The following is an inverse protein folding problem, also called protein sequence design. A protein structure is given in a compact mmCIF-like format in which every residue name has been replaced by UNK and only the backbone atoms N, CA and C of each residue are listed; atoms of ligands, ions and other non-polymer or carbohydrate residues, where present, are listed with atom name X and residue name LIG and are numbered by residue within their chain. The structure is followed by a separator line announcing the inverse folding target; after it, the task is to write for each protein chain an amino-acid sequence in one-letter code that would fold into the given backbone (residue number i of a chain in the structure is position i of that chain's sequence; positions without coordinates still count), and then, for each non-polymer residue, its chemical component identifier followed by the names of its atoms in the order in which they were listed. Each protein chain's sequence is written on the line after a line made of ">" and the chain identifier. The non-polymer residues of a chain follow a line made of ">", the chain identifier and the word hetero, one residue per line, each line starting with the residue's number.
data_IF_343220263170
#
_entry.id   IF_343220263170
#
_cell.length_a   1.000
_cell.length_b   1.000
_cell.length_c   1.000
_cell.angle_alpha   90.00
_cell.angle_beta   90.00
_cell.angle_gamma   90.00
#
_symmetry.space_group_name_H-M   'P 1'
#
loop_
_entity.id
_entity.type
_entity.pdbx_description
1 polymer ?
#
# COMPACT_ATOMS: atom_id res chain seq x y z
N UNK A 1 -2.49 -45.97 -90.77
CA UNK A 1 -1.65 -46.98 -90.13
C UNK A 1 -0.61 -46.14 -88.90
N UNK A 2 -0.59 -46.32 -87.78
CA UNK A 2 0.10 -45.86 -86.75
C UNK A 2 0.92 -47.00 -85.83
N UNK A 3 2.28 -47.07 -85.78
CA UNK A 3 2.77 -48.04 -85.55
C UNK A 3 2.64 -48.09 -83.30
N UNK A 4 1.98 -48.94 -82.32
CA UNK A 4 2.36 -48.30 -80.97
C UNK A 4 3.55 -49.29 -80.01
N UNK A 5 4.05 -48.03 -79.46
CA UNK A 5 5.69 -48.59 -79.09
C UNK A 5 5.07 -49.07 -77.70
N UNK A 6 4.57 -50.07 -77.61
CA UNK A 6 4.83 -51.00 -76.28
C UNK A 6 6.24 -50.54 -75.39
N UNK A 7 5.89 -49.98 -74.19
CA UNK A 7 7.20 -49.71 -73.52
C UNK A 7 6.85 -50.74 -72.47
N UNK A 8 8.10 -51.59 -72.82
CA UNK A 8 8.14 -52.80 -71.26
C UNK A 8 8.52 -51.90 -70.58
N UNK A 9 8.12 -51.99 -69.33
CA UNK A 9 8.24 -51.57 -67.84
C UNK A 9 9.64 -52.45 -67.36
N UNK A 10 10.74 -51.48 -67.14
CA UNK A 10 12.16 -52.43 -66.46
C UNK A 10 11.38 -52.93 -64.99
N UNK A 11 11.21 -53.96 -64.78
CA UNK A 11 11.06 -54.28 -63.28
C UNK A 11 12.22 -54.44 -62.12
N UNK A 12 12.50 -53.25 -61.69
CA UNK A 12 14.12 -53.60 -61.40
C UNK A 12 13.86 -54.50 -59.82
N UNK A 13 14.29 -55.51 -59.40
CA UNK A 13 14.19 -56.81 -58.91
C UNK A 13 15.28 -56.37 -57.21
N UNK A 14 14.73 -55.34 -56.59
CA UNK A 14 15.23 -54.76 -55.42
C UNK A 14 15.98 -56.42 -54.54
N UNK A 15 16.94 -56.63 -53.92
CA UNK A 15 17.60 -57.57 -53.68
C UNK A 15 16.76 -57.57 -51.99
N UNK A 16 16.53 -58.21 -51.40
CA UNK A 16 16.28 -58.30 -49.78
C UNK A 16 17.88 -57.83 -49.05
N UNK A 17 18.69 -57.68 -49.21
CA UNK A 17 19.77 -57.03 -49.15
C UNK A 17 19.67 -55.79 -49.02
N UNK A 18 19.58 -55.37 -50.31
CA UNK A 18 19.33 -53.69 -50.67
C UNK A 18 18.44 -53.26 -49.77
N UNK A 19 17.03 -53.56 -49.73
CA UNK A 19 15.78 -52.97 -48.66
C UNK A 19 16.37 -52.97 -47.58
N UNK A 20 17.21 -54.39 -46.55
CA UNK A 20 17.68 -53.77 -45.47
C UNK A 20 18.95 -53.01 -44.84
N UNK A 21 19.88 -52.74 -46.04
CA UNK A 21 20.53 -51.64 -46.10
C UNK A 21 20.07 -50.33 -45.99
N UNK A 22 19.15 -50.24 -47.14
CA UNK A 22 18.17 -48.49 -47.05
C UNK A 22 17.61 -48.04 -45.54
N UNK A 23 17.02 -49.43 -45.22
CA UNK A 23 16.05 -49.39 -43.74
C UNK A 23 17.16 -49.12 -42.81
N UNK A 24 18.27 -49.98 -42.61
CA UNK A 24 19.50 -49.67 -41.49
C UNK A 24 19.92 -47.80 -41.68
N UNK A 25 20.51 -47.78 -42.59
CA UNK A 25 20.54 -46.45 -43.12
C UNK A 25 19.28 -45.38 -42.41
N UNK A 26 18.55 -45.28 -43.30
CA UNK A 26 17.28 -44.83 -42.88
C UNK A 26 17.22 -44.27 -41.16
N UNK A 27 17.55 -45.87 -40.39
CA UNK A 27 17.03 -45.98 -39.07
C UNK A 27 17.96 -45.14 -38.23
N UNK A 28 19.34 -44.83 -39.09
CA UNK A 28 20.90 -44.50 -38.24
C UNK A 28 20.68 -43.03 -38.58
N UNK A 29 19.91 -42.66 -39.65
CA UNK A 29 19.78 -41.04 -40.22
C UNK A 29 18.45 -40.59 -39.07
N UNK A 30 17.41 -41.57 -38.66
CA UNK A 30 16.79 -40.81 -37.75
C UNK A 30 16.80 -40.89 -36.21
N UNK A 31 18.01 -41.50 -35.76
CA UNK A 31 18.45 -41.44 -34.66
C UNK A 31 19.85 -40.41 -35.05
N UNK A 32 20.45 -40.20 -35.38
CA UNK A 32 21.45 -39.13 -35.68
C UNK A 32 20.33 -37.73 -35.79
N UNK A 33 19.48 -37.61 -36.46
CA UNK A 33 18.71 -36.35 -36.65
C UNK A 33 18.00 -36.18 -34.93
N UNK A 34 17.32 -37.14 -34.53
CA UNK A 34 17.23 -37.54 -32.68
C UNK A 34 17.62 -37.10 -31.67
N UNK A 35 19.17 -37.36 -32.04
CA UNK A 35 20.38 -37.05 -30.89
C UNK A 35 20.79 -35.91 -31.09
N UNK A 36 20.67 -35.15 -32.22
CA UNK A 36 20.34 -33.53 -32.61
C UNK A 36 19.75 -32.75 -31.71
N UNK A 37 18.61 -32.94 -32.08
CA UNK A 37 17.35 -32.49 -31.72
C UNK A 37 17.65 -32.59 -29.43
N UNK A 38 17.46 -33.78 -28.96
CA UNK A 38 18.21 -33.89 -27.85
C UNK A 38 19.39 -32.97 -27.05
N UNK A 39 20.12 -32.80 -28.16
CA UNK A 39 21.05 -31.88 -27.45
C UNK A 39 21.01 -30.47 -27.72
N UNK A 40 19.87 -30.32 -28.69
CA UNK A 40 19.77 -28.83 -29.14
C UNK A 40 19.26 -28.10 -28.20
N UNK A 41 18.08 -28.94 -27.57
CA UNK A 41 16.90 -28.76 -26.53
C UNK A 41 17.44 -28.64 -25.05
N UNK A 42 18.62 -29.58 -24.85
CA UNK A 42 19.47 -30.16 -23.72
C UNK A 42 20.01 -28.38 -23.43
N UNK A 43 20.70 -27.61 -24.68
CA UNK A 43 20.97 -26.59 -24.50
C UNK A 43 20.49 -25.81 -24.15
N UNK A 44 19.09 -25.61 -25.10
CA UNK A 44 18.75 -24.33 -25.09
C UNK A 44 17.34 -24.81 -23.72
N UNK A 45 17.27 -25.24 -22.51
CA UNK A 45 16.57 -25.89 -21.10
C UNK A 45 18.09 -25.13 -20.27
N UNK A 46 19.40 -25.26 -20.54
CA UNK A 46 20.82 -24.80 -19.93
C UNK A 46 20.46 -22.88 -19.55
N UNK A 47 20.45 -22.80 -20.86
CA UNK A 47 20.60 -21.32 -21.69
C UNK A 47 19.25 -20.65 -20.85
N UNK A 48 18.16 -21.48 -20.93
CA UNK A 48 17.08 -20.83 -19.88
C UNK A 48 17.05 -20.80 -18.40
N UNK A 49 17.72 -21.82 -17.71
CA UNK A 49 17.70 -22.27 -16.60
C UNK A 49 18.90 -21.10 -15.95
N UNK A 50 19.75 -20.67 -17.04
CA UNK A 50 21.12 -19.51 -16.37
C UNK A 50 20.04 -18.63 -16.39
N UNK A 51 19.65 -17.77 -17.49
CA UNK A 51 18.70 -16.85 -17.47
C UNK A 51 17.80 -17.03 -16.47
N UNK A 52 16.64 -17.67 -15.60
CA UNK A 52 15.99 -17.66 -15.16
C UNK A 52 16.98 -17.46 -13.72
N UNK A 53 18.14 -17.79 -13.17
CA UNK A 53 19.34 -17.71 -12.58
C UNK A 53 19.49 -16.13 -12.27
N UNK A 54 19.62 -15.76 -13.34
CA UNK A 54 20.64 -14.38 -13.40
C UNK A 54 19.65 -13.37 -13.12
N UNK A 55 17.81 -13.33 -13.43
CA UNK A 55 17.03 -12.88 -13.25
C UNK A 55 16.62 -13.23 -12.00
N UNK A 56 16.45 -13.92 -10.82
CA UNK A 56 16.71 -14.65 -9.64
C UNK A 56 17.94 -13.68 -8.58
N UNK A 57 18.64 -13.29 -9.57
CA UNK A 57 20.03 -12.78 -8.23
C UNK A 57 19.51 -11.36 -8.24
N UNK A 58 19.67 -10.83 -9.89
CA UNK A 58 18.91 -9.15 -10.19
C UNK A 58 17.79 -8.86 -9.09
N UNK A 59 16.99 -9.97 -9.16
CA UNK A 59 15.65 -9.74 -8.15
C UNK A 59 16.07 -9.60 -6.27
N UNK A 60 17.18 -10.35 -6.04
CA UNK A 60 17.83 -10.66 -4.77
C UNK A 60 18.52 -9.47 -4.29
N UNK A 61 19.22 -8.90 -5.04
CA UNK A 61 20.44 -7.69 -5.32
C UNK A 61 19.65 -6.32 -4.82
N UNK A 62 18.28 -6.43 -5.72
CA UNK A 62 17.24 -5.75 -5.39
C UNK A 62 16.69 -5.27 -4.26
N UNK A 63 16.15 -6.78 -3.61
CA UNK A 63 15.64 -6.69 -2.40
C UNK A 63 16.24 -6.58 -1.04
N UNK A 64 17.37 -6.73 -1.32
CA UNK A 64 18.91 -6.55 -0.24
C UNK A 64 18.83 -5.00 -0.02
N UNK A 65 19.45 -4.60 -1.06
CA UNK A 65 18.68 -3.00 -1.38
C UNK A 65 18.28 -2.13 -0.85
N UNK A 66 16.78 -2.71 -0.52
CA UNK A 66 15.64 -2.51 -0.09
C UNK A 66 15.45 -2.30 1.45
N UNK A 67 16.62 -3.86 1.95
CA UNK A 67 16.25 -4.12 3.16
C UNK A 67 17.69 -3.41 3.87
N UNK A 68 18.17 -3.07 3.21
CA UNK A 68 19.46 -2.15 3.55
C UNK A 68 19.25 -0.29 4.11
N UNK A 69 18.53 0.13 2.78
CA UNK A 69 17.68 1.14 2.96
C UNK A 69 16.74 1.28 4.46
N UNK A 70 16.24 0.35 4.60
CA UNK A 70 14.90 0.05 5.41
C UNK A 70 15.89 -0.25 7.14
N UNK A 71 16.65 -0.90 6.88
CA UNK A 71 17.80 -0.80 8.06
C UNK A 71 18.32 0.64 8.55
N UNK A 72 18.46 1.11 7.27
CA UNK A 72 18.71 3.10 7.65
C UNK A 72 17.97 3.67 7.94
N UNK A 73 16.97 3.63 7.52
CA UNK A 73 15.67 4.45 8.43
C UNK A 73 15.15 3.49 9.51
N UNK A 74 15.01 2.36 9.83
CA UNK A 74 14.66 2.12 11.14
C UNK A 74 16.14 3.24 12.41
N UNK A 75 16.76 2.78 11.96
CA UNK A 75 18.52 3.11 12.69
C UNK A 75 18.45 4.46 13.00
N UNK A 76 17.38 5.59 11.86
CA UNK A 76 17.21 6.87 12.50
C UNK A 76 16.58 7.08 13.15
N UNK A 77 15.14 6.01 12.96
CA UNK A 77 13.89 6.21 13.82
C UNK A 77 14.45 6.14 15.17
N UNK A 78 15.08 4.98 15.53
CA UNK A 78 15.92 4.27 16.90
C UNK A 78 16.41 5.84 17.27
N UNK A 79 17.58 6.54 16.94
CA UNK A 79 18.12 7.43 16.99
C UNK A 79 17.05 8.64 17.29
N UNK A 80 15.86 8.90 16.56
CA UNK A 80 14.99 10.35 17.13
C UNK A 80 14.21 10.06 18.24
N UNK A 81 14.23 8.25 18.13
CA UNK A 81 12.76 8.20 19.73
C UNK A 81 14.28 8.30 20.77
N UNK A 82 15.35 7.50 21.13
CA UNK A 82 16.50 8.11 22.27
C UNK A 82 16.48 9.31 22.49
N UNK A 83 16.60 10.40 21.17
CA UNK A 83 16.77 11.53 21.92
C UNK A 83 15.33 12.18 22.79
N UNK A 84 14.02 12.18 21.43
CA UNK A 84 12.86 12.74 22.41
C UNK A 84 12.78 12.04 23.35
N UNK A 85 13.53 10.71 23.87
CA UNK A 85 13.32 10.41 25.91
C UNK A 85 13.99 10.90 26.14
N UNK A 86 14.91 11.48 26.04
CA UNK A 86 16.29 12.05 26.74
C UNK A 86 15.51 13.58 26.86
N UNK A 87 14.95 14.37 25.91
CA UNK A 87 14.08 15.63 25.69
C UNK A 87 13.14 15.51 26.93
N UNK A 88 12.34 14.59 26.76
CA UNK A 88 11.25 14.18 27.74
C UNK A 88 11.65 14.27 29.40
N UNK A 89 12.90 13.73 29.69
CA UNK A 89 13.40 13.59 30.82
C UNK A 89 13.85 14.83 31.48
N UNK A 90 14.60 15.54 30.31
CA UNK A 90 15.21 17.13 30.78
C UNK A 90 13.98 17.94 30.65
N UNK A 91 12.97 17.62 30.71
CA UNK A 91 11.82 18.70 30.63
C UNK A 91 10.61 17.77 31.70
N UNK A 92 10.78 17.07 31.68
CA UNK A 92 10.39 16.62 33.47
C UNK A 92 10.74 17.10 34.54
N UNK A 93 12.48 16.37 34.72
CA UNK A 93 13.54 17.21 35.58
C UNK A 93 13.15 18.91 35.47
N UNK A 94 12.78 19.45 34.73
CA UNK A 94 12.47 21.02 34.85
C UNK A 94 11.23 21.48 35.18
N UNK A 95 10.28 20.32 35.01
CA UNK A 95 8.68 20.70 35.71
C UNK A 95 9.03 20.50 37.49
N UNK A 96 9.67 19.16 37.69
CA UNK A 96 10.14 18.92 39.36
C UNK A 96 10.91 20.00 39.70
N UNK A 97 11.72 20.79 38.82
CA UNK A 97 12.53 21.84 39.87
C UNK A 97 11.51 23.10 39.81
N UNK A 98 10.37 23.41 38.74
CA UNK A 98 9.31 24.38 38.74
C UNK A 98 8.23 24.12 39.80
N UNK A 99 7.74 23.06 40.03
CA UNK A 99 7.05 22.53 41.10
C UNK A 99 7.64 23.07 42.43
N UNK A 100 9.21 21.94 42.68
CA UNK A 100 9.87 22.74 43.67
C UNK A 100 10.03 24.40 44.17
N UNK A 101 10.54 24.98 43.12
CA UNK A 101 10.55 26.64 43.37
C UNK A 101 9.07 26.93 43.30
N UNK A 102 7.95 26.60 42.65
CA UNK A 102 6.42 27.22 43.70
C UNK A 102 5.97 26.88 44.58
N UNK A 103 6.73 25.34 44.96
CA UNK A 103 6.45 24.85 46.55
C UNK A 103 7.57 26.01 47.58
N UNK A 104 8.31 26.07 47.33
CA UNK A 104 9.60 27.24 48.09
C UNK A 104 8.75 28.82 48.31
N UNK A 105 8.60 28.77 46.68
CA UNK A 105 7.95 30.31 46.78
C UNK A 105 6.44 30.90 47.49
N UNK A 106 5.55 29.49 47.69
CA UNK A 106 4.56 29.06 48.76
C UNK A 106 5.05 29.03 49.76
N UNK A 107 5.98 29.02 50.43
CA UNK A 107 6.53 29.44 51.68
C UNK A 107 6.85 30.88 52.32
N UNK A 108 6.16 31.36 51.54
CA UNK A 108 6.10 33.45 51.66
C UNK A 108 4.85 33.98 52.26
N UNK A 109 3.68 33.25 51.34
CA UNK A 109 2.05 33.32 51.65
C UNK A 109 1.43 32.38 51.85
N UNK A 110 0.87 31.88 52.58
CA UNK A 110 -0.80 31.56 53.38
C UNK A 110 -0.96 31.18 55.15
N UNK A 111 -0.61 32.02 55.49
CA UNK A 111 -1.42 31.49 56.87
C UNK A 111 -2.27 31.08 56.93
N UNK A 112 -2.66 30.06 57.02
CA UNK A 112 -4.36 29.53 57.28
C UNK A 112 -5.15 27.84 56.45
N UNK A 113 -4.53 27.07 57.21
CA UNK A 113 -5.29 25.58 57.03
C UNK A 113 -4.37 24.50 56.20
N UNK A 114 -4.16 23.79 57.84
CA UNK A 114 -3.82 22.67 57.76
C UNK A 114 -4.69 21.49 57.47
N UNK A 115 -4.93 20.66 56.12
CA UNK A 115 -4.56 19.03 56.54
C UNK A 115 -4.63 18.13 55.86
N UNK A 116 -3.82 17.30 56.26
CA UNK A 116 -3.19 15.63 55.75
C UNK A 116 -2.70 15.65 54.22
N UNK A 117 -1.68 15.11 53.45
CA UNK A 117 -0.81 14.65 53.91
C UNK A 117 -1.59 12.76 53.52
N UNK A 118 -0.39 12.14 52.59
CA UNK A 118 -0.09 10.55 52.65
C UNK A 118 -1.08 9.29 52.52
N UNK A 119 -0.74 8.97 51.25
CA UNK A 119 -0.60 7.10 51.52
C UNK A 119 0.01 7.17 49.83
N UNK A 120 1.09 6.83 50.09
CA UNK A 120 1.97 6.02 49.07
C UNK A 120 1.59 4.77 49.07
N UNK A 121 1.79 3.96 48.34
CA UNK A 121 1.75 2.10 47.79
C UNK A 121 1.68 1.32 46.86
N UNK A 122 3.43 1.37 45.87
CA UNK A 122 3.62 0.80 45.05
C UNK A 122 3.43 -0.85 45.61
N UNK A 123 2.41 -1.44 44.78
CA UNK A 123 3.00 -2.81 43.56
C UNK A 123 2.35 -3.14 42.62
N UNK A 124 3.56 -3.74 41.96
CA UNK A 124 3.59 -4.81 40.93
C UNK A 124 2.33 -5.32 39.91
N UNK A 125 3.11 -5.24 38.24
CA UNK A 125 2.77 -6.42 37.51
C UNK A 125 1.47 -7.19 36.87
N UNK A 126 1.37 -7.10 35.83
CA UNK A 126 0.69 -8.29 34.84
C UNK A 126 -0.58 -8.58 35.41
N UNK A 127 -0.84 -8.49 34.06
CA UNK A 127 -1.86 -9.28 33.48
C UNK A 127 -2.39 -9.10 32.20
N UNK A 128 -1.90 -9.86 31.09
CA UNK A 128 -2.38 -10.07 30.12
C UNK A 128 -3.79 -11.02 30.16
N UNK A 129 -5.19 -10.26 30.23
CA UNK A 129 -6.78 -11.40 30.09
C UNK A 129 -7.32 -10.67 28.40
N UNK A 130 -7.05 -11.24 27.71
CA UNK A 130 -7.97 -12.69 26.63
C UNK A 130 -9.63 -12.23 27.00
N UNK A 131 -10.27 -11.82 26.09
CA UNK A 131 -11.72 -12.05 25.75
C UNK A 131 -12.67 -12.23 26.65
N UNK A 132 -13.47 -11.40 26.97
CA UNK A 132 -14.76 -12.17 27.64
C UNK A 132 -15.85 -10.54 27.22
N UNK A 133 -16.20 -10.69 26.10
CA UNK A 133 -17.99 -9.94 26.24
C UNK A 133 -18.85 -10.89 25.71
N UNK A 134 -19.83 -11.77 26.36
CA UNK A 134 -21.10 -12.23 26.06
C UNK A 134 -22.19 -10.75 25.79
N UNK A 135 -22.70 -11.04 24.22
CA UNK A 135 -24.33 -10.29 24.36
C UNK A 135 -24.96 -9.69 25.66
N UNK A 136 -24.91 -8.22 25.43
CA UNK A 136 -26.15 -7.33 25.67
C UNK A 136 -26.60 -6.99 24.68
N UNK A 137 -27.92 -7.60 25.04
CA UNK A 137 -29.25 -6.70 23.99
C UNK A 137 -29.44 -4.88 24.14
N UNK A 138 -29.44 -4.39 23.13
CA UNK A 138 -29.78 -3.21 22.81
C UNK A 138 -29.23 -2.01 23.21
N UNK A 139 -28.38 -1.61 22.45
CA UNK A 139 -27.17 -0.60 22.38
C UNK A 139 -27.71 0.32 20.82
N UNK A 140 -28.48 1.10 20.96
CA UNK A 140 -28.42 1.85 19.56
C UNK A 140 -26.16 1.71 19.28
N UNK A 141 -26.20 1.15 17.36
CA UNK A 141 -24.94 1.37 16.95
C UNK A 141 -24.84 2.63 16.69
N UNK A 142 -23.78 3.35 17.44
CA UNK A 142 -23.11 4.15 17.20
C UNK A 142 -22.17 4.03 15.84
N UNK A 143 -22.65 4.40 14.42
CA UNK A 143 -22.64 3.78 13.27
C UNK A 143 -20.64 4.21 13.08
N UNK A 144 -20.16 3.67 14.12
CA UNK A 144 -18.53 4.06 13.91
C UNK A 144 -17.86 4.65 12.39
N UNK A 145 -17.78 5.86 12.15
CA UNK A 145 -17.92 6.80 11.18
C UNK A 145 -16.89 6.13 10.18
N UNK A 146 -16.58 5.87 8.98
CA UNK A 146 -16.33 5.10 8.37
C UNK A 146 -14.77 5.53 8.05
N UNK A 147 -13.17 4.76 7.87
CA UNK A 147 -12.71 5.63 7.56
C UNK A 147 -12.02 5.33 6.09
N UNK A 148 -11.37 6.29 5.60
CA UNK A 148 -11.28 7.18 3.80
C UNK A 148 -10.66 5.10 3.31
N UNK A 149 -10.11 4.61 3.93
CA UNK A 149 -9.24 3.61 3.27
C UNK A 149 -10.44 2.62 2.93
N UNK A 150 -10.84 2.56 4.14
CA UNK A 150 -12.29 1.33 4.59
C UNK A 150 -13.48 1.57 2.72
N UNK A 151 -13.55 2.84 2.28
CA UNK A 151 -14.36 2.95 1.62
C UNK A 151 -13.42 3.04 0.44
N UNK A 152 -11.80 3.41 -0.08
CA UNK A 152 -11.43 2.96 -1.33
C UNK A 152 -11.24 1.28 -1.22
N UNK A 153 -10.86 0.26 -0.36
CA UNK A 153 -11.06 -1.00 -0.32
C UNK A 153 -12.15 -1.42 -0.98
N UNK A 154 -13.23 -0.83 -0.12
CA UNK A 154 -14.58 -1.41 -0.91
C UNK A 154 -14.54 -0.95 -2.33
N UNK A 155 -14.74 -0.12 -2.74
CA UNK A 155 -14.85 0.37 -3.69
C UNK A 155 -14.43 0.11 -5.21
N UNK A 156 -12.76 -0.29 -4.54
CA UNK A 156 -11.89 -1.14 -5.49
C UNK A 156 -12.10 -2.53 -5.75
N UNK A 157 -12.53 -3.47 -4.59
CA UNK A 157 -13.05 -4.62 -4.77
C UNK A 157 -14.50 -4.26 -5.46
N UNK A 158 -15.48 -3.69 -5.32
CA UNK A 158 -16.81 -3.95 -5.72
C UNK A 158 -16.80 -3.00 -7.50
N UNK A 159 -15.23 -3.11 -7.87
CA UNK A 159 -15.02 -2.51 -9.43
C UNK A 159 -15.37 -0.77 -9.54
N UNK A 160 -16.26 -0.27 -8.44
CA UNK A 160 -16.93 1.24 -8.55
C UNK A 160 -15.66 2.27 -8.98
N UNK A 161 -14.32 1.84 -8.99
CA UNK A 161 -13.33 2.56 -9.70
C UNK A 161 -12.92 2.25 -10.79
N UNK A 162 -13.46 1.31 -11.79
CA UNK A 162 -12.80 1.27 -13.28
C UNK A 162 -13.25 2.14 -14.04
N UNK A 163 -14.38 2.68 -14.21
CA UNK A 163 -15.49 3.06 -15.10
C UNK A 163 -14.86 4.43 -15.98
N UNK A 164 -13.76 4.97 -14.99
CA UNK A 164 -13.51 6.22 -15.50
C UNK A 164 -14.67 7.51 -14.66
N UNK A 165 -14.69 7.17 -13.63
CA UNK A 165 -16.22 8.04 -13.11
C UNK A 165 -15.35 8.19 -12.14
N UNK A 166 -15.84 9.89 -12.23
CA UNK A 166 -14.82 10.82 -10.90
C UNK A 166 -14.84 10.06 -9.52
N UNK A 167 -13.89 10.09 -8.38
CA UNK A 167 -13.95 9.74 -7.59
C UNK A 167 -15.27 10.05 -6.37
N UNK A 168 -15.68 11.38 -6.53
CA UNK A 168 -16.99 11.71 -5.82
C UNK A 168 -18.27 11.07 -6.23
N UNK A 169 -18.57 10.49 -7.21
CA UNK A 169 -19.93 9.90 -7.56
C UNK A 169 -20.19 8.83 -7.11
N UNK A 170 -19.00 8.10 -6.64
CA UNK A 170 -18.75 6.54 -6.27
C UNK A 170 -19.68 6.50 -5.17
N UNK A 171 -21.09 5.71 -5.28
CA UNK A 171 -21.66 5.03 -4.13
C UNK A 171 -21.00 3.88 -3.55
N UNK A 172 -21.37 4.20 -2.07
CA UNK A 172 -20.62 3.29 -1.27
C UNK A 172 -21.90 3.12 0.39
N UNK A 173 -21.61 2.25 0.47
CA UNK A 173 -22.93 1.26 1.29
C UNK A 173 -22.05 2.31 3.19
N UNK A 174 -21.09 2.33 2.67
CA UNK A 174 -20.32 2.85 4.16
C UNK A 174 -20.71 4.33 4.52
N UNK A 175 -21.22 4.99 3.32
CA UNK A 175 -21.37 6.50 3.18
C UNK A 175 -22.61 7.21 4.02
N UNK A 176 -22.82 7.38 4.85
CA UNK A 176 -24.37 7.95 5.68
C UNK A 176 -24.93 9.12 4.63
N UNK A 177 -25.96 8.65 4.09
CA UNK A 177 -26.01 10.25 3.06
C UNK A 177 -26.48 11.29 3.54
N UNK A 178 -26.55 11.61 4.86
CA UNK A 178 -26.78 13.29 5.59
C UNK A 178 -25.40 13.89 5.38
N UNK A 179 -24.61 12.39 5.23
CA UNK A 179 -22.95 13.12 5.17
C UNK A 179 -21.73 12.90 3.75
N UNK A 180 -23.31 13.14 2.69
CA UNK A 180 -22.59 12.39 1.56
C UNK A 180 -21.78 13.86 0.76
N UNK A 181 -22.28 15.19 1.39
CA UNK A 181 -21.42 16.29 0.65
C UNK A 181 -19.76 16.08 1.53
N UNK A 182 -19.63 15.99 2.46
CA UNK A 182 -18.06 15.58 3.19
C UNK A 182 -17.71 14.49 2.40
N UNK A 183 -18.12 13.43 2.40
CA UNK A 183 -18.17 11.88 1.10
C UNK A 183 -17.11 13.03 -0.35
N UNK A 184 -18.29 13.71 -0.33
CA UNK A 184 -17.65 13.96 -1.97
C UNK A 184 -16.18 15.24 -1.77
N UNK A 185 -16.00 16.11 -0.42
CA UNK A 185 -14.94 16.71 -0.35
C UNK A 185 -13.76 16.02 -0.21
N UNK A 186 -14.04 15.03 0.42
CA UNK A 186 -12.89 13.85 1.07
C UNK A 186 -12.39 13.18 -0.27
N UNK A 187 -13.14 12.81 -1.04
CA UNK A 187 -12.93 12.00 -2.49
C UNK A 187 -12.37 12.75 -3.50
N UNK A 188 -12.76 14.05 -3.70
CA UNK A 188 -11.86 15.15 -4.04
C UNK A 188 -10.28 15.86 -4.14
N UNK A 189 -10.34 15.70 -2.76
CA UNK A 189 -8.82 15.55 -2.19
C UNK A 189 -8.01 14.31 -2.53
N UNK A 190 -8.49 12.81 -2.42
CA UNK A 190 -8.14 11.86 -2.58
C UNK A 190 -7.49 11.75 -4.09
N UNK A 191 -8.38 12.56 -4.80
CA UNK A 191 -8.59 12.64 -6.32
C UNK A 191 -7.28 13.36 -6.52
N UNK A 192 -7.36 14.19 -5.89
CA UNK A 192 -5.47 15.33 -5.79
C UNK A 192 -4.73 14.93 -5.37
N UNK A 193 -4.53 13.72 -4.84
CA UNK A 193 -3.63 13.87 -4.11
C UNK A 193 -2.39 11.97 -4.31
N UNK A 194 -3.93 11.35 -5.34
CA UNK A 194 -3.47 9.88 -5.22
C UNK A 194 -1.88 10.05 -6.41
N UNK A 195 -1.10 9.10 -6.65
CA UNK A 195 -0.67 8.94 -7.91
C UNK A 195 -0.62 7.99 -9.13
N UNK A 196 -0.28 8.64 -10.16
CA UNK A 196 -0.64 8.35 -11.77
C UNK A 196 -0.84 6.26 -11.06
N UNK A 197 0.69 5.92 -10.80
CA UNK A 197 0.44 4.43 -9.98
C UNK A 197 -0.80 3.81 -9.20
N UNK A 198 -0.99 4.48 -8.50
CA UNK A 198 -1.95 4.35 -7.50
C UNK A 198 -3.28 4.44 -8.19
N UNK A 199 -3.35 5.59 -8.89
CA UNK A 199 -4.65 5.26 -10.04
C UNK A 199 -4.76 4.44 -11.13
N UNK A 200 -4.07 3.81 -11.53
CA UNK A 200 -3.88 2.34 -11.85
C UNK A 200 -4.18 1.42 -11.80
N UNK A 201 -3.67 1.05 -10.35
CA UNK A 201 -4.05 0.00 -9.62
C UNK A 201 -5.81 0.23 -9.18
N UNK A 202 -5.87 1.41 -8.53
CA UNK A 202 -6.96 0.73 -8.10
C UNK A 202 -8.00 1.02 -9.03
N UNK A 203 -8.03 0.96 -10.19
CA UNK A 203 -8.79 1.09 -11.45
C UNK A 203 -8.52 -0.06 -12.17
N UNK A 204 -7.26 -1.19 -11.71
CA UNK A 204 -7.34 -2.55 -12.11
C UNK A 204 -8.99 -3.51 -11.80
N UNK A 205 -8.97 -4.54 -12.74
CA UNK A 205 -9.75 -5.58 -12.96
C UNK A 205 -10.05 -6.04 -11.30
N UNK A 206 -11.12 -6.07 -10.62
CA UNK A 206 -11.29 -6.77 -9.38
C UNK A 206 -10.37 -8.36 -9.16
N UNK A 207 -9.94 -8.98 -10.31
CA UNK A 207 -9.30 -10.20 -9.95
C UNK A 207 -8.24 -9.56 -9.71
N UNK A 208 -7.43 -8.85 -10.84
CA UNK A 208 -5.59 -8.51 -10.17
C UNK A 208 -5.94 -7.78 -8.59
N UNK A 209 -6.58 -6.77 -8.52
CA UNK A 209 -7.28 -6.04 -6.94
C UNK A 209 -7.05 -7.12 -6.06
N UNK A 210 -8.09 -8.60 -6.72
CA UNK A 210 -7.94 -9.57 -5.66
C UNK A 210 -6.72 -10.68 -5.22
N UNK A 211 -6.28 -10.86 -6.46
CA UNK A 211 -4.64 -11.25 -6.05
C UNK A 211 -3.55 -10.19 -5.34
N UNK A 212 -4.06 -9.19 -4.83
CA UNK A 212 -2.76 -7.96 -4.90
C UNK A 212 -3.66 -7.17 -3.18
N UNK A 213 -4.44 -8.01 -2.46
CA UNK A 213 -5.46 -7.53 -1.88
C UNK A 213 -4.28 -6.60 -0.52
N UNK A 214 -3.10 -7.11 -0.46
CA UNK A 214 -1.89 -6.42 0.74
C UNK A 214 -1.68 -5.27 0.42
N UNK A 215 -1.66 -5.00 -1.46
CA UNK A 215 -1.09 -3.83 -2.02
C UNK A 215 -2.33 -2.99 -1.75
N UNK A 216 -3.55 -3.27 -2.32
CA UNK A 216 -4.75 -2.39 -1.84
C UNK A 216 -5.00 -1.82 -0.41
N UNK A 217 -4.43 -2.49 0.38
CA UNK A 217 -4.53 -2.15 1.83
C UNK A 217 -3.21 -0.86 2.42
N UNK A 218 -2.25 -1.52 1.94
CA UNK A 218 -1.46 -0.37 1.73
C UNK A 218 -1.44 0.81 1.01
N UNK A 219 -1.96 0.80 0.08
CA UNK A 219 -2.20 1.98 -0.98
C UNK A 219 -3.15 2.77 -0.24
N UNK A 220 -4.38 2.35 -0.44
CA UNK A 220 -5.51 2.68 0.64
C UNK A 220 -5.15 3.63 2.27
N UNK A 221 -4.06 2.81 2.75
CA UNK A 221 -3.37 3.34 4.45
C UNK A 221 -2.50 4.45 3.71
N UNK A 222 -1.97 4.42 3.09
CA UNK A 222 -1.15 5.72 2.23
C UNK A 222 -1.82 6.78 1.43
N UNK A 223 -2.87 6.56 1.37
CA UNK A 223 -3.82 7.68 0.78
C UNK A 223 -4.31 8.31 2.02
N UNK A 224 -4.80 7.65 2.49
CA UNK A 224 -5.29 8.06 4.14
C UNK A 224 -4.83 9.16 4.45
N UNK A 225 -3.16 8.33 5.23
CA UNK A 225 -2.08 9.28 5.66
C UNK A 225 -1.60 10.48 4.64
N UNK A 226 -1.41 10.32 3.36
CA UNK A 226 -1.34 11.55 2.47
C UNK A 226 -2.52 12.26 2.80
N UNK A 227 -3.46 12.58 2.57
CA UNK A 227 -4.64 12.90 3.10
C UNK A 227 -4.05 13.92 4.69
N UNK A 228 -4.18 13.50 5.68
CA UNK A 228 -4.01 13.95 6.55
C UNK A 228 -3.24 14.64 6.76
N UNK A 229 -1.81 14.53 5.81
CA UNK A 229 -0.81 15.19 5.91
C UNK A 229 -0.57 16.40 5.14
N UNK A 230 -1.49 16.48 3.96
CA UNK A 230 -1.48 17.59 3.15
C UNK A 230 -2.57 18.77 3.80
N UNK A 231 -3.39 18.28 4.85
CA UNK A 231 -4.36 18.69 6.03
C UNK A 231 -3.61 19.62 6.21
N UNK A 232 -3.03 19.19 7.03
CA UNK A 232 -2.15 19.57 7.96
C UNK A 232 -0.92 20.49 7.85
N UNK A 233 -0.84 20.56 6.44
CA UNK A 233 0.23 21.59 5.33
C UNK A 233 -0.47 22.72 5.65
N UNK A 234 -2.00 22.11 4.58
CA UNK A 234 -2.87 23.13 4.94
C UNK A 234 -3.38 24.35 5.60
N UNK A 235 -3.28 23.73 7.05
CA UNK A 235 -3.98 24.26 8.43
C UNK A 235 -2.80 25.16 9.15
N UNK A 236 -1.37 25.15 8.14
CA UNK A 236 -0.03 25.59 8.76
C UNK A 236 0.66 24.66 9.47
N UNK A 237 -0.03 23.68 10.07
CA UNK A 237 0.55 23.43 11.06
C UNK A 237 2.29 22.76 11.50
N UNK A 238 2.80 23.20 12.26
CA UNK A 238 4.48 23.05 12.13
C UNK A 238 5.00 21.72 11.91
N UNK A 239 4.30 20.74 12.66
CA UNK A 239 4.49 19.38 11.85
C UNK A 239 3.19 18.74 11.56
N UNK A 240 3.76 18.49 10.29
CA UNK A 240 2.59 17.99 9.20
C UNK A 240 1.82 16.68 9.26
N UNK A 241 3.15 15.89 10.24
CA UNK A 241 2.50 14.40 9.93
C UNK A 241 1.65 14.46 11.30
N UNK A 242 0.39 13.15 10.44
CA UNK A 242 -0.51 12.75 10.94
C UNK A 242 -0.20 11.81 12.55
N UNK A 243 -0.51 12.73 13.47
CA UNK A 243 -0.72 12.29 15.10
C UNK A 243 -1.63 10.95 15.21
N UNK A 244 -1.53 9.42 15.75
CA UNK A 244 -2.41 8.58 16.22
C UNK A 244 -3.75 8.83 16.80
N UNK A 245 -3.90 10.43 17.21
CA UNK A 245 -5.05 11.19 17.71
C UNK A 245 -5.79 11.17 16.18
N UNK A 246 -5.33 12.09 15.09
CA UNK A 246 -5.97 12.46 14.17
C UNK A 246 -6.71 10.90 12.94
N UNK A 247 -8.13 10.95 13.01
CA UNK A 247 -8.95 9.68 12.07
C UNK A 247 -8.86 10.00 11.17
N UNK A 248 -8.68 9.24 10.10
CA UNK A 248 -8.62 9.37 8.95
C UNK A 248 -10.15 9.24 8.43
N UNK A 249 -10.99 9.65 9.04
CA UNK A 249 -12.36 9.49 8.79
C UNK A 249 -12.95 10.40 7.28
N UNK A 250 -14.06 9.71 6.77
CA UNK A 250 -14.01 10.88 5.34
C UNK A 250 -14.95 11.79 5.71
N UNK A 251 -15.12 11.75 6.91
CA UNK A 251 -16.43 13.16 7.59
C UNK A 251 -15.18 13.94 8.21
N UNK A 252 -14.06 14.12 8.87
CA UNK A 252 -13.31 14.30 9.23
C UNK A 252 -12.24 15.15 8.27
N UNK A 253 -12.10 14.32 6.89
CA UNK A 253 -10.89 14.65 6.25
C UNK A 253 -12.00 15.70 5.03
N UNK A 254 -13.55 15.22 4.69
CA UNK A 254 -14.54 15.87 4.30
C UNK A 254 -14.62 17.45 4.65
N UNK A 255 -14.66 17.47 6.00
CA UNK A 255 -15.43 18.85 6.46
C UNK A 255 -13.90 19.81 6.33
N UNK A 256 -12.48 19.36 6.79
CA UNK A 256 -11.30 20.17 6.70
C UNK A 256 -11.21 20.69 4.75
N UNK A 257 -10.87 19.24 4.30
CA UNK A 257 -10.97 19.59 2.81
C UNK A 257 -11.49 20.80 2.40
N UNK A 258 -13.37 20.68 2.61
CA UNK A 258 -14.12 21.83 2.39
C UNK A 258 -13.61 23.58 2.51
N UNK A 259 -13.10 23.20 3.82
CA UNK A 259 -12.14 24.08 4.13
C UNK A 259 -11.14 25.66 3.41
N UNK A 260 -10.54 24.20 3.09
CA UNK A 260 -9.60 24.45 1.92
C UNK A 260 -9.84 24.74 0.45
N UNK A 261 -10.90 24.09 -0.13
CA UNK A 261 -11.78 24.72 -1.29
C UNK A 261 -12.13 25.67 -0.82
N UNK A 262 -12.61 26.03 -0.15
CA UNK A 262 -13.68 27.39 -0.37
C UNK A 262 -12.44 28.14 0.29
N UNK A 263 -11.40 28.24 0.52
CA UNK A 263 -10.39 29.63 0.95
C UNK A 263 -9.68 29.63 -0.32
N UNK A 264 -9.51 28.30 -0.93
CA UNK A 264 -8.81 28.64 -2.68
C UNK A 264 -10.03 29.07 -3.51
N UNK A 265 -11.19 29.17 -3.56
CA UNK A 265 -12.11 29.69 -4.06
C UNK A 265 -12.23 30.89 -3.83
N UNK A 266 -11.84 31.91 -2.46
CA UNK A 266 -12.12 33.27 -2.16
C UNK A 266 -10.92 33.68 -2.56
N UNK A 267 -9.63 33.33 -3.05
CA UNK A 267 -8.17 33.50 -3.16
C UNK A 267 -8.21 33.73 -4.86
N UNK A 268 -8.94 32.98 -5.84
CA UNK A 268 -8.95 33.10 -6.87
C UNK A 268 -9.65 34.49 -7.48
N UNK A 269 -11.02 34.21 -6.37
CA UNK A 269 -11.69 35.41 -7.02
C UNK A 269 -11.50 37.03 -6.83
N UNK A 270 -10.95 36.89 -5.13
CA UNK A 270 -9.56 38.03 -4.53
C UNK A 270 -8.77 38.46 -5.65
N UNK A 271 -7.98 37.67 -6.55
CA UNK A 271 -7.06 37.95 -7.62
C UNK A 271 -7.52 38.84 -8.83
N UNK A 272 -8.87 38.12 -9.96
CA UNK A 272 -9.89 38.55 -10.56
C UNK A 272 -10.16 39.82 -10.38
N UNK A 273 -10.32 40.53 -8.54
CA UNK A 273 -10.93 41.82 -8.73
C UNK A 273 -9.63 42.66 -8.48
N UNK A 274 -8.31 42.40 -8.71
CA UNK A 274 -7.01 43.53 -8.19
C UNK A 274 -7.06 44.00 -9.70
N UNK A 275 -7.56 45.29 -9.86
CA UNK A 275 -7.01 46.29 -10.54
C UNK A 275 -5.68 46.29 -10.85
N UNK A 276 -5.19 45.90 -11.71
CA UNK A 276 -3.51 47.02 -12.08
C UNK A 276 -3.49 48.14 -12.10
N UNK A 277 -2.90 48.44 -11.09
CA UNK A 277 -2.31 49.72 -10.55
C UNK A 277 -1.10 49.96 -10.91
#
# INVERSE_FOLDING_TARGET
>A
MMPSHSKKARTIDCSEATINDLTALTTAQLYSLSSRRHRDESLESVRRAQEERDRARATLEQSQRLLERANEHLERMEENARESQKEYVDAKSLLDRVRQASSDSAAVEIVGGQDAVATMGDDSSDDEAVMASRTSTGRKKSSKVPFIQAILIEAAIAGSLRDGKKLEDIESDLVVHKNRFLFVNAMKLVGELWTEEEELFLRSSPDEINESLGELKVIADTIAVRCLTKLNEFEGRHDNTPTNAQKPSYVSIGARARKVFLSRVKQINDHEVAPQK
#
